data_IF_704892880536
#
_entry.id   IF_704892880536
#
_cell.length_a   1.000
_cell.length_b   1.000
_cell.length_c   1.000
_cell.angle_alpha   90.00
_cell.angle_beta   90.00
_cell.angle_gamma   90.00
#
_symmetry.space_group_name_H-M   'P 1'
#
loop_
_entity.id
_entity.type
_entity.pdbx_description
1 polymer ?
#
# COMPACT_ATOMS: atom_id res chain seq x y z
N UNK A 1 19.82 25.83 -11.38
CA UNK A 1 19.02 25.83 -10.34
C UNK A 1 18.54 24.84 -9.94
N UNK A 2 19.12 23.93 -8.65
CA UNK A 2 17.92 23.12 -8.17
C UNK A 2 16.71 23.57 -7.65
N UNK A 3 15.69 22.53 -8.33
CA UNK A 3 14.56 22.96 -8.46
C UNK A 3 13.95 22.48 -6.79
N UNK A 4 13.78 23.53 -5.85
CA UNK A 4 13.24 23.22 -4.64
C UNK A 4 12.36 22.86 -4.43
N UNK A 5 12.53 21.18 -4.35
CA UNK A 5 11.25 20.53 -4.17
C UNK A 5 10.14 20.61 -2.85
N UNK A 6 9.27 21.28 -3.19
CA UNK A 6 8.43 21.10 -1.90
C UNK A 6 7.86 20.13 -1.04
N UNK A 7 8.88 20.38 -0.22
CA UNK A 7 8.29 19.09 0.25
C UNK A 7 6.95 18.00 0.80
N UNK A 8 6.53 19.41 1.21
CA UNK A 8 4.94 19.45 1.66
C UNK A 8 4.03 18.97 0.69
N UNK A 9 4.30 19.28 -0.68
CA UNK A 9 3.59 18.88 -1.92
C UNK A 9 4.34 17.45 -2.62
N UNK A 10 5.20 17.37 -2.14
CA UNK A 10 5.70 16.05 -2.56
C UNK A 10 5.16 14.80 -1.21
N UNK A 11 4.99 15.26 -0.30
CA UNK A 11 4.54 14.52 0.42
C UNK A 11 3.27 13.86 0.49
N UNK A 12 2.59 14.61 0.52
CA UNK A 12 0.80 15.15 -0.20
C UNK A 12 0.60 14.50 -1.17
N UNK A 13 1.31 14.23 -2.15
CA UNK A 13 1.43 12.89 -3.12
C UNK A 13 1.56 11.97 -3.14
N UNK A 14 2.68 11.83 -2.55
CA UNK A 14 2.62 10.38 -2.15
C UNK A 14 1.94 9.41 -0.96
N UNK A 15 1.04 10.31 -0.13
CA UNK A 15 0.16 10.24 0.84
C UNK A 15 -1.00 9.72 0.36
N UNK A 16 -1.18 10.41 -0.84
CA UNK A 16 -2.33 10.34 -2.26
C UNK A 16 -2.36 9.54 -2.98
N UNK A 17 -1.10 9.29 -3.36
CA UNK A 17 -0.93 7.90 -4.25
C UNK A 17 -0.78 6.58 -3.48
N UNK A 18 -0.49 6.46 -2.18
CA UNK A 18 -0.65 5.11 -1.18
C UNK A 18 -1.92 4.98 -0.40
N UNK A 19 -2.60 6.40 -0.34
CA UNK A 19 -4.14 6.16 0.33
C UNK A 19 -5.10 5.62 -1.15
N UNK A 20 -4.64 6.06 -2.31
CA UNK A 20 -5.40 5.16 -3.47
C UNK A 20 -5.03 3.72 -3.86
N UNK A 21 -3.95 3.04 -3.62
CA UNK A 21 -3.55 1.99 -3.88
C UNK A 21 -4.04 1.16 -2.66
N UNK A 22 -4.46 1.49 -1.67
CA UNK A 22 -4.92 1.04 -0.46
C UNK A 22 -6.35 0.67 -0.58
N UNK A 23 -7.09 2.20 -0.70
CA UNK A 23 -8.33 1.87 -1.08
C UNK A 23 -8.80 0.87 -2.50
N UNK A 24 -8.08 0.87 -3.50
CA UNK A 24 -8.21 0.07 -4.78
C UNK A 24 -8.30 -1.08 -3.80
N UNK A 25 -6.92 -1.50 -3.42
CA UNK A 25 -6.90 -3.33 -3.11
C UNK A 25 -8.07 -3.77 -1.99
N UNK A 26 -8.23 -2.62 -1.76
CA UNK A 26 -9.30 -2.97 -0.49
C UNK A 26 -10.78 -2.95 -0.99
N UNK A 27 -10.45 -2.56 -1.48
CA UNK A 27 -12.00 -3.02 -2.43
C UNK A 27 -12.08 -3.85 -3.44
N UNK A 28 -10.87 -4.44 -3.89
CA UNK A 28 -10.86 -5.69 -5.28
C UNK A 28 -10.66 -6.66 -4.22
N UNK A 29 -10.55 -6.60 -2.97
CA UNK A 29 -10.45 -7.73 -2.00
C UNK A 29 -11.78 -7.54 -1.15
N UNK A 30 -12.47 -6.87 -0.76
CA UNK A 30 -14.06 -7.06 -0.45
C UNK A 30 -14.65 -7.44 -1.57
N UNK A 31 -14.44 -7.20 -2.83
CA UNK A 31 -15.94 -7.53 -3.54
C UNK A 31 -15.65 -8.91 -4.61
N UNK A 32 -14.91 -9.62 -3.91
CA UNK A 32 -13.69 -10.74 -4.05
C UNK A 32 -13.07 -11.00 -5.40
N UNK A 33 -12.91 -9.80 -6.32
CA UNK A 33 -12.22 -10.05 -7.45
C UNK A 33 -10.68 -10.53 -7.33
N UNK A 34 -10.38 -10.00 -6.23
CA UNK A 34 -8.93 -10.94 -5.48
C UNK A 34 -8.90 -11.89 -4.28
N UNK A 35 -8.49 -12.65 -4.27
CA UNK A 35 -8.26 -13.32 -2.92
C UNK A 35 -7.34 -12.69 -1.97
N UNK A 36 -7.94 -12.30 -0.76
CA UNK A 36 -7.15 -11.23 0.00
C UNK A 36 -5.80 -12.25 0.90
N UNK A 37 -6.10 -13.25 0.89
CA UNK A 37 -4.77 -14.13 1.49
C UNK A 37 -3.99 -14.21 0.66
N UNK A 38 -4.06 -15.13 -0.67
CA UNK A 38 -3.38 -15.03 -1.33
C UNK A 38 -2.41 -14.03 -2.22
N UNK A 39 -3.08 -12.62 -2.53
CA UNK A 39 -3.12 -11.51 -2.72
C UNK A 39 -1.96 -10.78 -1.79
N UNK A 40 -2.18 -10.78 -0.21
CA UNK A 40 -1.07 -10.47 0.68
C UNK A 40 -0.51 -11.33 0.47
N UNK A 41 0.01 -12.79 0.40
CA UNK A 41 1.17 -14.00 0.64
C UNK A 41 1.89 -13.46 -0.88
N UNK A 42 1.47 -12.58 -1.54
CA UNK A 42 2.08 -12.25 -2.56
C UNK A 42 2.65 -11.36 -2.73
N UNK A 43 2.25 -9.90 -1.74
CA UNK A 43 2.51 -9.09 -1.64
C UNK A 43 4.07 -9.05 -0.94
N UNK A 44 3.79 -10.32 -0.12
CA UNK A 44 4.88 -10.34 1.16
C UNK A 44 6.36 -11.13 0.35
N UNK A 45 5.85 -12.02 -0.30
CA UNK A 45 7.00 -12.10 -0.97
C UNK A 45 7.56 -11.50 -1.92
N UNK A 46 7.29 -10.58 -2.84
CA UNK A 46 7.40 -9.60 -3.46
C UNK A 46 8.32 -8.24 -2.74
N UNK A 47 8.10 -8.42 -1.71
CA UNK A 47 8.55 -7.28 -0.33
C UNK A 47 9.77 -8.23 0.00
N UNK A 48 9.89 -9.37 0.51
CA UNK A 48 10.96 -10.06 0.83
C UNK A 48 12.12 -10.03 -0.17
N UNK A 49 11.83 -9.97 -1.51
CA UNK A 49 12.47 -10.36 -2.68
C UNK A 49 13.39 -9.30 -3.00
N UNK A 50 12.18 -8.00 -2.79
CA UNK A 50 13.33 -6.57 -3.06
C UNK A 50 13.74 -6.11 -1.81
N UNK A 51 13.37 -6.79 -0.73
CA UNK A 51 14.43 -5.73 0.42
C UNK A 51 15.84 -6.44 0.14
N UNK A 52 16.60 -7.46 -0.09
CA UNK A 52 17.98 -7.28 -0.16
C UNK A 52 18.65 -6.26 -1.34
N UNK A 53 17.47 -5.52 -2.05
CA UNK A 53 18.13 -4.61 -2.93
C UNK A 53 18.17 -3.24 -2.49
N UNK A 54 17.28 -2.98 -1.37
CA UNK A 54 17.17 -1.62 -1.10
C UNK A 54 18.01 -1.36 0.13
N UNK A 55 18.76 -0.24 0.03
CA UNK A 55 19.63 0.37 1.05
C UNK A 55 18.90 1.20 1.98
N UNK A 56 17.88 1.57 2.00
CA UNK A 56 17.16 2.10 2.71
C UNK A 56 15.28 1.58 3.29
N UNK A 57 15.55 0.90 4.00
CA UNK A 57 14.23 0.02 4.72
C UNK A 57 12.57 0.35 4.53
N UNK A 58 13.14 1.92 5.01
CA UNK A 58 12.09 2.73 5.33
C UNK A 58 10.93 3.00 3.81
N UNK A 59 11.80 3.03 2.17
CA UNK A 59 11.03 2.61 1.19
C UNK A 59 10.00 1.29 1.17
N UNK A 60 10.44 0.64 2.08
CA UNK A 60 8.94 -0.48 1.87
C UNK A 60 7.99 -0.41 3.04
N UNK A 61 8.18 1.21 3.44
CA UNK A 61 6.48 1.69 4.12
C UNK A 61 5.35 1.64 3.48
N UNK A 62 5.43 1.69 2.32
CA UNK A 62 4.00 2.49 1.49
C UNK A 62 3.96 0.52 1.33
N UNK A 63 4.31 -0.38 0.96
CA UNK A 63 3.95 -1.99 0.80
C UNK A 63 4.10 -2.22 2.40
N UNK A 64 4.29 -2.38 3.37
CA UNK A 64 3.85 -2.34 4.60
C UNK A 64 2.70 -1.91 5.06
N UNK A 65 2.22 -1.08 4.65
CA UNK A 65 1.26 -0.38 4.99
C UNK A 65 -0.16 -0.45 4.57
N UNK A 66 0.37 -1.35 3.08
CA UNK A 66 -0.72 -1.51 2.03
C UNK A 66 -1.18 -3.26 2.80
N UNK A 67 0.27 -3.74 3.06
CA UNK A 67 -0.45 -5.07 3.60
C UNK A 67 -1.25 -5.40 4.98
N UNK A 68 -0.62 -4.60 5.81
CA UNK A 68 -1.31 -4.34 7.05
C UNK A 68 -3.00 -3.86 6.75
N UNK A 69 -2.88 -3.05 5.85
CA UNK A 69 -4.62 -2.00 6.03
C UNK A 69 -5.21 -3.73 4.79
N UNK A 70 -4.65 -4.62 4.27
CA UNK A 70 -5.38 -5.87 4.21
C UNK A 70 -5.76 -6.72 4.85
N UNK A 71 -4.89 -6.97 6.00
CA UNK A 71 -5.00 -7.46 6.69
C UNK A 71 -6.18 -7.18 7.96
N UNK A 72 -6.51 -5.65 7.96
CA UNK A 72 -7.55 -5.04 9.07
C UNK A 72 -8.66 -5.73 8.96
N UNK A 73 -9.63 -6.05 10.12
CA UNK A 73 -10.48 -6.57 9.88
C UNK A 73 -11.77 -5.71 8.83
N UNK A 74 -12.28 -6.40 7.84
CA UNK A 74 -13.82 -5.58 6.54
C UNK A 74 -14.03 -5.42 7.72
N UNK A 75 -14.68 -3.88 8.70
CA UNK A 75 -14.98 -3.19 8.81
C UNK A 75 -16.53 -2.95 8.02
N UNK A 76 -17.38 -4.12 7.93
CA UNK A 76 -18.87 -4.10 7.35
C UNK A 76 -19.56 -2.74 6.74
N UNK A 77 -19.23 -1.44 6.09
CA UNK A 77 -20.28 -0.62 5.89
C UNK A 77 -21.06 -1.79 5.29
N UNK A 78 -21.90 -2.03 5.83
CA UNK A 78 -22.99 -2.11 5.28
C UNK A 78 -24.26 -1.49 4.51
N UNK A 79 -24.07 -1.37 3.14
CA UNK A 79 -24.92 0.19 2.49
C UNK A 79 -26.34 -0.43 2.38
N UNK A 80 -26.50 -0.65 3.81
CA UNK A 80 -27.95 -0.16 3.80
C UNK A 80 -28.98 0.75 3.20
#
# INVERSE_FOLDING_TARGET
MEKDIDMQALSAAIAGFLACHVLTCRFLAQEGVVDSDRFTAYLESAMAEMAPGIEDQRTLFALRQLITALRAPRTSTAVQ
#
